data_IF_699848225159
#
_entry.id   IF_699848225159
#
_cell.length_a   1.000
_cell.length_b   1.000
_cell.length_c   1.000
_cell.angle_alpha   90.00
_cell.angle_beta   90.00
_cell.angle_gamma   90.00
#
_symmetry.space_group_name_H-M   'P 1'
#
loop_
_entity.id
_entity.type
_entity.pdbx_description
1 polymer ?
#
# COMPACT_ATOMS: atom_id res chain seq x y z
N UNK A 1 -22.12 -22.47 74.72
CA UNK A 1 -22.49 -21.49 74.73
C UNK A 1 -21.23 -20.45 73.39
N UNK A 2 -20.19 -20.36 74.36
CA UNK A 2 -19.01 -19.93 73.72
C UNK A 2 -18.51 -20.49 72.37
N UNK A 3 -18.79 -21.68 72.21
CA UNK A 3 -18.40 -22.05 70.40
C UNK A 3 -19.59 -21.79 69.61
N UNK A 4 -20.59 -21.14 69.80
CA UNK A 4 -21.16 -20.43 69.18
C UNK A 4 -21.03 -19.21 68.97
N UNK A 5 -20.85 -18.66 69.92
CA UNK A 5 -20.00 -17.10 69.99
C UNK A 5 -19.05 -16.83 68.94
N UNK A 6 -17.60 -17.94 69.31
CA UNK A 6 -16.95 -18.03 68.25
C UNK A 6 -17.09 -18.11 66.74
N UNK A 7 -17.69 -19.17 66.87
CA UNK A 7 -18.09 -18.79 65.28
C UNK A 7 -19.20 -17.88 64.86
N UNK A 8 -19.45 -17.02 65.73
CA UNK A 8 -20.77 -15.90 65.17
C UNK A 8 -19.38 -14.51 64.77
N UNK A 9 -18.40 -14.24 65.51
CA UNK A 9 -17.49 -13.24 65.51
C UNK A 9 -16.53 -13.75 63.95
N UNK A 10 -16.26 -14.72 64.05
CA UNK A 10 -15.39 -15.52 63.09
C UNK A 10 -15.91 -15.58 61.72
N UNK A 11 -17.58 -15.41 60.85
CA UNK A 11 -18.32 -14.86 59.77
C UNK A 11 -18.08 -13.60 59.80
N UNK A 12 -18.05 -12.51 60.87
CA UNK A 12 -18.26 -10.87 60.86
C UNK A 12 -17.02 -10.36 60.41
N UNK A 13 -15.90 -11.19 60.82
CA UNK A 13 -14.43 -10.99 60.41
C UNK A 13 -14.48 -11.29 59.14
N UNK A 14 -14.50 -12.55 58.38
CA UNK A 14 -14.57 -12.82 57.38
C UNK A 14 -15.48 -12.21 56.07
N UNK A 15 -16.46 -11.77 56.84
CA UNK A 15 -17.78 -10.61 55.78
C UNK A 15 -16.78 -9.62 55.56
N UNK A 16 -16.52 -8.82 57.02
CA UNK A 16 -15.59 -7.57 57.14
C UNK A 16 -14.19 -7.75 55.79
N UNK A 17 -13.57 -8.55 56.15
CA UNK A 17 -12.58 -8.58 55.01
C UNK A 17 -12.84 -8.82 53.73
N UNK A 18 -13.79 -9.95 53.07
CA UNK A 18 -14.46 -9.71 51.84
C UNK A 18 -15.16 -8.32 51.68
N UNK A 19 -15.50 -7.67 52.49
CA UNK A 19 -16.12 -6.21 52.01
C UNK A 19 -15.07 -5.56 51.54
N UNK A 20 -13.95 -5.05 52.76
CA UNK A 20 -12.56 -4.68 52.17
C UNK A 20 -12.12 -4.78 51.28
N UNK A 21 -11.98 -5.94 50.93
CA UNK A 21 -10.99 -6.45 49.27
C UNK A 21 -11.97 -6.02 48.12
N UNK A 22 -13.22 -6.06 48.20
CA UNK A 22 -13.98 -5.86 47.11
C UNK A 22 -14.18 -4.04 46.75
N UNK A 23 -13.91 -3.51 48.14
CA UNK A 23 -13.91 -2.05 47.89
C UNK A 23 -12.60 -1.46 47.15
N UNK A 24 -11.28 -2.50 47.73
CA UNK A 24 -9.67 -2.29 46.91
C UNK A 24 -10.07 -2.99 45.47
N UNK A 25 -10.77 -3.50 45.17
CA UNK A 25 -10.78 -3.99 43.88
C UNK A 25 -11.34 -3.11 42.93
N UNK A 26 -12.58 -2.58 43.47
CA UNK A 26 -12.90 -1.78 43.11
C UNK A 26 -12.12 -0.68 42.90
N UNK A 27 -11.53 0.13 43.79
CA UNK A 27 -10.91 1.33 43.82
C UNK A 27 -9.68 1.30 42.61
N UNK A 28 -9.15 0.16 43.15
CA UNK A 28 -7.90 -0.29 41.87
C UNK A 28 -8.13 -0.64 40.38
N UNK A 29 -9.76 -1.17 40.12
CA UNK A 29 -10.26 -0.84 38.95
C UNK A 29 -10.98 0.70 38.21
N UNK A 30 -11.29 1.40 39.20
CA UNK A 30 -11.67 3.00 39.50
C UNK A 30 -10.33 3.71 38.78
N UNK A 31 -9.04 3.18 39.91
CA UNK A 31 -7.81 4.07 39.57
C UNK A 31 -7.32 3.66 38.16
N UNK A 32 -7.17 2.30 38.01
CA UNK A 32 -6.57 2.01 36.48
C UNK A 32 -7.88 2.43 35.34
N UNK A 33 -8.89 2.62 35.45
CA UNK A 33 -9.62 3.20 34.41
C UNK A 33 -9.40 4.70 34.34
N UNK A 34 -9.11 5.08 35.24
CA UNK A 34 -9.18 7.04 35.57
C UNK A 34 -7.57 7.45 35.02
N UNK A 35 -6.54 6.30 35.21
CA UNK A 35 -5.11 6.78 35.13
C UNK A 35 -4.71 6.39 34.12
N UNK A 36 -4.59 4.76 33.72
CA UNK A 36 -3.75 4.10 33.29
C UNK A 36 -4.58 4.48 31.77
N UNK A 37 -5.75 3.94 31.55
CA UNK A 37 -6.57 4.31 30.04
C UNK A 37 -6.31 5.60 29.52
N UNK A 38 -6.74 6.64 30.34
CA UNK A 38 -6.69 7.82 29.06
C UNK A 38 -4.63 8.29 28.57
N UNK A 39 -3.97 7.35 29.30
CA UNK A 39 -2.53 8.02 29.70
C UNK A 39 -2.01 6.84 28.11
N UNK A 40 -2.73 5.47 27.92
CA UNK A 40 -2.38 4.73 26.81
C UNK A 40 -2.82 5.39 26.01
N UNK A 41 -4.54 5.65 25.86
CA UNK A 41 -5.06 6.64 24.31
C UNK A 41 -4.46 8.12 24.45
N UNK A 42 -3.66 8.38 25.24
CA UNK A 42 -2.81 9.93 24.66
C UNK A 42 -1.09 9.28 24.08
N UNK A 43 -0.92 8.11 24.27
CA UNK A 43 0.29 7.15 23.72
C UNK A 43 -0.13 7.23 22.30
N UNK A 44 -1.10 6.34 22.11
CA UNK A 44 -1.34 5.90 21.16
C UNK A 44 -1.51 7.17 20.08
N UNK A 45 -2.57 8.00 20.50
CA UNK A 45 -3.00 8.97 20.08
C UNK A 45 -1.64 9.72 19.37
N UNK A 46 -0.57 9.95 20.09
CA UNK A 46 0.43 10.67 19.85
C UNK A 46 1.22 10.42 18.70
N UNK A 47 1.67 8.71 19.08
CA UNK A 47 2.14 7.74 18.20
C UNK A 47 1.29 7.83 16.79
N UNK A 48 0.14 7.66 16.65
CA UNK A 48 -0.80 7.72 15.69
C UNK A 48 -0.51 9.34 14.80
N UNK A 49 -0.23 10.01 15.38
CA UNK A 49 -0.07 11.80 14.79
C UNK A 49 1.46 12.08 14.52
N UNK A 50 2.41 10.88 15.09
CA UNK A 50 3.95 11.09 14.80
C UNK A 50 4.12 10.47 13.42
N UNK A 51 3.41 9.27 13.52
CA UNK A 51 3.87 8.45 12.24
C UNK A 51 2.89 8.43 11.11
N UNK A 52 1.53 9.91 11.43
CA UNK A 52 1.17 10.42 10.36
C UNK A 52 2.13 11.23 9.52
N UNK A 53 2.48 12.09 10.92
CA UNK A 53 3.72 13.66 9.99
C UNK A 53 5.07 12.67 9.12
N UNK A 54 5.45 11.48 9.66
CA UNK A 54 6.80 11.00 9.23
C UNK A 54 5.94 10.64 7.69
N UNK A 55 5.01 9.84 7.77
CA UNK A 55 4.88 9.88 6.37
C UNK A 55 4.04 10.97 5.49
N UNK A 56 3.80 11.78 5.59
CA UNK A 56 3.80 12.98 5.34
C UNK A 56 4.77 13.74 4.99
N UNK A 57 5.52 13.73 5.39
CA UNK A 57 7.62 14.22 5.49
C UNK A 57 8.08 13.12 4.33
N UNK A 58 7.62 11.92 4.55
CA UNK A 58 8.12 10.76 3.26
C UNK A 58 7.71 11.06 1.89
N UNK A 59 6.32 11.03 2.08
CA UNK A 59 5.48 10.67 0.65
C UNK A 59 5.45 12.38 0.08
N UNK A 60 5.03 13.11 0.52
CA UNK A 60 4.94 14.22 0.15
C UNK A 60 5.81 15.59 0.12
N UNK A 61 6.90 15.74 0.90
CA UNK A 61 8.38 16.18 0.66
C UNK A 61 9.33 15.58 0.97
N UNK A 62 9.42 14.28 0.25
CA UNK A 62 10.46 13.40 -0.14
C UNK A 62 11.82 13.63 1.16
N UNK A 63 11.01 13.35 2.27
CA UNK A 63 12.51 13.15 3.21
C UNK A 63 11.72 11.69 3.97
N UNK A 64 12.47 10.77 3.66
CA UNK A 64 11.64 9.87 4.68
C UNK A 64 13.01 9.35 5.97
N UNK A 65 13.78 10.35 6.34
CA UNK A 65 14.33 9.97 7.81
C UNK A 65 13.68 9.87 8.81
N UNK A 66 12.04 10.66 9.12
CA UNK A 66 11.22 10.73 10.41
C UNK A 66 10.90 9.17 9.88
N UNK A 67 10.39 8.30 8.96
CA UNK A 67 9.80 7.13 8.34
C UNK A 67 10.71 6.01 9.07
N UNK A 68 11.79 6.38 8.50
CA UNK A 68 12.97 5.29 8.32
C UNK A 68 13.09 5.19 9.80
N UNK A 69 13.48 6.32 10.94
CA UNK A 69 14.17 6.04 11.83
C UNK A 69 13.33 5.37 12.87
N UNK A 70 11.65 5.84 12.73
CA UNK A 70 10.38 4.90 13.04
C UNK A 70 10.43 4.20 13.50
N UNK A 71 10.66 3.26 12.30
CA UNK A 71 10.63 1.70 11.77
C UNK A 71 11.92 1.41 12.14
N UNK A 72 12.97 1.66 12.09
CA UNK A 72 14.10 1.06 12.76
C UNK A 72 14.21 1.14 13.97
N UNK A 73 13.86 1.98 15.04
CA UNK A 73 13.88 1.82 16.45
C UNK A 73 12.43 0.78 17.04
N UNK A 74 11.58 0.77 16.09
CA UNK A 74 10.24 -0.40 16.41
C UNK A 74 11.45 -1.31 16.37
N UNK A 75 11.68 -2.09 15.12
CA UNK A 75 12.13 -2.98 15.20
C UNK A 75 13.22 -3.58 16.28
N UNK A 76 14.13 -2.48 16.57
CA UNK A 76 15.25 -2.24 17.49
C UNK A 76 14.56 -2.66 18.87
N UNK A 77 13.28 -2.14 19.19
CA UNK A 77 12.91 -2.45 20.55
C UNK A 77 11.58 -3.11 20.66
N UNK A 78 11.51 -4.52 19.00
CA UNK A 78 10.54 -5.27 19.24
C UNK A 78 8.96 -5.03 19.27
N UNK A 79 8.72 -4.09 18.90
CA UNK A 79 7.42 -3.11 18.45
C UNK A 79 7.02 -3.70 17.11
N UNK A 80 5.63 -4.53 16.93
CA UNK A 80 4.98 -4.61 15.87
C UNK A 80 3.48 -4.58 15.79
N UNK A 81 3.25 -3.37 16.07
CA UNK A 81 1.88 -3.02 15.96
C UNK A 81 1.91 -1.90 14.67
N UNK A 82 -0.03 -1.48 14.40
CA UNK A 82 -0.48 -1.15 12.92
C UNK A 82 0.40 0.00 12.33
N UNK A 83 1.27 0.95 13.43
CA UNK A 83 1.84 2.00 12.83
C UNK A 83 3.07 1.30 12.57
N UNK A 84 4.09 0.18 13.23
CA UNK A 84 5.49 -0.38 12.91
C UNK A 84 4.90 -0.65 11.23
N UNK A 85 3.20 -1.30 10.84
CA UNK A 85 3.43 -2.15 9.47
C UNK A 85 3.79 -1.04 8.64
N UNK A 86 3.02 0.03 8.98
CA UNK A 86 2.57 0.86 8.07
C UNK A 86 3.93 2.00 7.42
N UNK A 87 4.81 1.93 8.83
CA UNK A 87 5.96 2.72 8.18
C UNK A 87 6.66 1.84 7.50
N UNK A 88 6.83 -0.11 8.11
CA UNK A 88 7.22 -0.93 7.28
C UNK A 88 7.21 -0.43 5.48
N UNK A 89 5.90 -0.64 5.02
CA UNK A 89 5.18 -0.88 3.89
C UNK A 89 5.93 0.59 3.19
N UNK A 90 5.82 2.00 4.17
CA UNK A 90 6.10 3.20 3.52
C UNK A 90 7.69 3.45 2.79
N UNK A 91 8.41 2.38 3.77
CA UNK A 91 10.16 2.18 3.56
C UNK A 91 9.85 1.98 2.59
N UNK A 92 9.60 0.68 2.32
CA UNK A 92 9.57 -0.01 0.67
C UNK A 92 9.13 0.37 -0.15
N UNK A 93 7.74 1.47 0.12
CA UNK A 93 6.53 2.19 -0.75
C UNK A 93 8.08 3.20 -1.47
N UNK A 94 9.01 3.54 -0.63
CA UNK A 94 9.91 4.69 -1.43
C UNK A 94 10.26 4.09 -2.97
N UNK A 95 10.17 2.99 -3.10
CA UNK A 95 10.44 2.28 -4.49
C UNK A 95 9.76 2.88 -5.51
N UNK A 96 8.83 2.94 -5.46
CA UNK A 96 7.40 3.91 -6.57
C UNK A 96 8.04 5.58 -6.12
N UNK A 97 7.91 6.13 -4.96
CA UNK A 97 8.16 7.12 -4.90
C UNK A 97 9.28 8.03 -5.88
N UNK A 98 10.45 6.94 -5.76
CA UNK A 98 12.04 7.18 -6.58
C UNK A 98 12.23 7.18 -7.75
N UNK A 99 10.77 6.38 -8.69
CA UNK A 99 10.94 5.68 -9.87
C UNK A 99 11.36 4.50 -10.25
N UNK A 100 11.95 3.69 -8.87
CA UNK A 100 11.86 2.44 -9.24
C UNK A 100 13.51 2.20 -8.34
N UNK A 101 14.13 2.93 -7.75
CA UNK A 101 14.99 3.32 -7.17
C UNK A 101 15.66 2.23 -5.95
N UNK A 102 15.90 1.08 -6.29
CA UNK A 102 15.67 0.16 -5.28
C UNK A 102 16.64 0.11 -4.09
N UNK A 103 18.27 1.32 -4.14
CA UNK A 103 19.10 1.21 -3.80
C UNK A 103 18.94 2.39 -2.98
N UNK A 104 18.13 3.14 -2.71
CA UNK A 104 17.48 3.60 -1.41
C UNK A 104 17.06 2.56 -0.17
N UNK A 105 16.55 1.81 -0.63
CA UNK A 105 15.58 0.67 0.14
C UNK A 105 16.93 0.12 0.54
N UNK A 106 18.01 -0.56 -0.14
CA UNK A 106 18.95 -1.36 -0.06
C UNK A 106 19.99 -0.60 0.78
N UNK A 107 20.36 0.77 0.69
CA UNK A 107 20.96 1.45 1.44
C UNK A 107 20.97 1.55 2.75
N UNK A 108 19.00 2.03 2.72
CA UNK A 108 18.61 2.40 4.25
C UNK A 108 18.45 0.93 5.37
N UNK A 109 18.66 -0.88 4.61
CA UNK A 109 18.45 -1.61 5.44
C UNK A 109 20.11 -2.35 5.71
N UNK A 110 20.85 -1.66 4.74
CA UNK A 110 22.06 -1.70 4.91
C UNK A 110 23.28 -1.42 6.26
N UNK A 111 22.58 0.05 6.48
CA UNK A 111 23.21 0.57 7.13
C UNK A 111 22.64 0.23 9.00
N UNK A 112 21.80 -0.44 8.68
CA UNK A 112 21.11 -0.58 10.50
C UNK A 112 21.27 -2.20 10.16
N UNK A 113 22.42 -2.93 11.60
CA UNK A 113 22.00 -4.17 12.02
C UNK A 113 20.81 -4.55 12.77
N UNK A 114 19.92 -4.09 12.87
CA UNK A 114 19.02 -4.88 13.21
C UNK A 114 17.65 -4.75 12.01
N UNK A 115 17.76 -4.46 11.05
CA UNK A 115 17.39 -4.99 9.78
C UNK A 115 17.84 -6.02 8.91
N UNK A 116 18.89 -6.40 9.17
CA UNK A 116 20.07 -7.32 8.84
C UNK A 116 18.84 -8.62 7.99
N UNK A 117 18.26 -9.05 8.33
CA UNK A 117 17.48 -10.10 8.73
C UNK A 117 16.57 -9.95 6.86
N UNK A 118 16.02 -8.52 7.11
CA UNK A 118 15.58 -7.96 5.56
C UNK A 118 16.04 -8.68 4.57
N UNK A 119 17.45 -7.75 4.57
CA UNK A 119 18.57 -8.46 3.34
C UNK A 119 18.62 -9.84 3.35
N UNK A 120 19.01 -10.51 4.17
CA UNK A 120 19.26 -11.76 4.44
C UNK A 120 18.92 -12.64 3.82
N UNK A 121 17.42 -12.18 4.01
CA UNK A 121 16.14 -13.64 3.75
C UNK A 121 15.60 -12.99 1.95
N UNK A 122 15.77 -11.52 1.93
CA UNK A 122 16.02 -11.42 0.56
C UNK A 122 16.28 -11.98 -0.75
N UNK A 123 17.70 -11.62 -0.17
CA UNK A 123 18.60 -12.08 -0.99
C UNK A 123 18.12 -14.05 -1.62
N UNK A 124 18.34 -14.60 -0.29
CA UNK A 124 17.38 -16.39 -1.14
C UNK A 124 16.07 -15.83 -1.78
N UNK A 125 15.49 -14.95 -1.96
CA UNK A 125 14.50 -15.19 -2.79
C UNK A 125 14.26 -14.90 -4.54
N UNK A 126 15.74 -14.00 -4.56
CA UNK A 126 16.65 -13.40 -5.73
C UNK A 126 17.71 -13.07 -6.22
N UNK A 127 18.40 -14.28 -5.81
CA UNK A 127 19.86 -14.09 -5.68
C UNK A 127 20.41 -13.77 -6.40
N UNK A 128 20.67 -13.77 -7.75
CA UNK A 128 20.90 -13.22 -8.87
C UNK A 128 20.79 -11.68 -8.82
N UNK A 129 19.52 -11.18 -8.61
CA UNK A 129 19.14 -9.99 -9.03
C UNK A 129 20.44 -9.16 -7.53
N UNK A 130 19.89 -9.73 -6.43
CA UNK A 130 20.80 -8.96 -4.67
C UNK A 130 22.60 -9.03 -5.35
N UNK A 131 22.54 -9.95 -5.94
CA UNK A 131 24.12 -9.77 -6.19
C UNK A 131 24.46 -8.77 -7.21
N UNK A 132 23.54 -8.55 -8.21
CA UNK A 132 23.50 -6.97 -9.29
C UNK A 132 23.43 -6.00 -8.12
N UNK A 133 22.50 -6.00 -7.35
CA UNK A 133 22.44 -5.10 -6.06
C UNK A 133 23.80 -4.20 -5.94
N UNK A 134 23.93 -5.28 -4.73
CA UNK A 134 25.40 -5.92 -4.50
C UNK A 134 26.92 -4.94 -4.64
N UNK A 135 26.24 -5.62 -5.98
CA UNK A 135 27.62 -5.03 -7.31
C UNK A 135 27.41 -3.49 -7.51
N UNK A 136 26.11 -3.00 -7.76
CA UNK A 136 25.69 -1.66 -8.33
C UNK A 136 25.74 -1.85 -9.50
N UNK A 137 25.12 -3.18 -10.23
CA UNK A 137 24.67 -3.21 -11.51
C UNK A 137 23.87 -3.45 -12.25
N UNK A 138 22.61 -3.31 -11.43
CA UNK A 138 21.16 -3.18 -11.80
C UNK A 138 20.58 -2.14 -11.75
N UNK A 139 20.51 -1.73 -13.32
CA UNK A 139 19.82 -0.05 -13.58
C UNK A 139 18.35 0.33 -13.07
N UNK A 140 18.25 1.22 -12.21
CA UNK A 140 17.17 1.70 -11.77
C UNK A 140 15.97 1.66 -12.48
N UNK A 141 14.27 1.58 -11.92
CA UNK A 141 13.64 0.99 -12.76
C UNK A 141 13.37 -0.23 -13.72
N UNK A 142 13.71 -1.06 -13.59
CA UNK A 142 14.05 -2.22 -13.97
C UNK A 142 13.68 -3.18 -13.41
N UNK A 143 12.70 -4.40 -14.35
CA UNK A 143 12.17 -5.53 -13.56
C UNK A 143 12.63 -6.31 -12.17
N UNK A 144 14.07 -6.00 -12.57
CA UNK A 144 15.22 -6.54 -12.13
C UNK A 144 14.60 -5.90 -10.46
N UNK A 145 14.85 -4.90 -10.38
CA UNK A 145 14.53 -4.03 -9.39
C UNK A 145 13.27 -4.05 -8.50
N UNK A 146 12.24 -3.99 -9.52
CA UNK A 146 11.05 -4.41 -8.88
C UNK A 146 10.86 -5.77 -8.19
N UNK A 147 11.69 -6.74 -8.53
CA UNK A 147 11.49 -7.91 -8.39
C UNK A 147 12.79 -7.89 -6.36
N UNK A 148 13.68 -7.33 -6.57
CA UNK A 148 14.27 -6.93 -5.30
C UNK A 148 13.30 -5.96 -4.34
N UNK A 149 12.76 -4.94 -4.77
CA UNK A 149 11.41 -4.62 -3.94
C UNK A 149 10.23 -5.69 -3.42
N UNK A 150 9.98 -6.45 -4.32
CA UNK A 150 8.81 -7.45 -4.08
C UNK A 150 9.38 -8.20 -2.55
N UNK A 151 10.42 -8.68 -3.21
CA UNK A 151 11.23 -9.79 -2.09
C UNK A 151 11.79 -8.80 -0.65
N UNK A 152 11.64 -7.39 -0.71
CA UNK A 152 11.67 -6.73 0.52
C UNK A 152 10.14 -6.88 1.40
N UNK A 153 8.79 -6.50 0.35
CA UNK A 153 7.77 -7.06 0.60
C UNK A 153 7.57 -8.40 1.40
N UNK A 154 7.65 -9.28 0.39
CA UNK A 154 7.79 -10.98 1.42
C UNK A 154 8.12 -11.09 2.70
N UNK A 155 9.68 -10.40 2.88
CA UNK A 155 10.42 -10.81 3.78
C UNK A 155 9.63 -10.21 4.99
N UNK A 156 9.24 -8.89 4.97
CA UNK A 156 8.38 -7.98 5.85
C UNK A 156 6.93 -8.64 6.06
N UNK A 157 6.16 -9.48 4.93
CA UNK A 157 4.97 -10.39 5.42
C UNK A 157 5.84 -11.33 6.26
N UNK A 158 6.29 -11.70 6.13
CA UNK A 158 6.45 -13.38 6.50
C UNK A 158 7.17 -13.48 8.24
N UNK A 159 7.32 -11.90 8.55
CA UNK A 159 7.98 -11.09 9.54
C UNK A 159 6.91 -11.02 10.58
N UNK A 160 5.34 -10.68 9.66
CA UNK A 160 4.23 -10.11 9.93
C UNK A 160 4.18 -8.24 10.32
N UNK A 161 5.07 -7.57 9.72
CA UNK A 161 5.24 -6.12 9.52
C UNK A 161 4.91 -5.76 7.92
N UNK A 162 3.89 -6.33 7.44
CA UNK A 162 3.30 -5.42 6.69
C UNK A 162 1.40 -5.62 6.86
N UNK A 163 0.85 -4.68 6.71
CA UNK A 163 -0.90 -4.82 6.67
C UNK A 163 -1.37 -5.23 5.04
N UNK A 164 -2.32 -5.10 4.96
CA UNK A 164 -3.07 -4.84 3.60
C UNK A 164 -2.78 -3.85 2.87
N UNK A 165 -2.12 -2.66 2.85
CA UNK A 165 -1.30 -2.00 1.62
C UNK A 165 -0.06 -3.05 1.19
N UNK A 166 0.88 -3.50 2.25
CA UNK A 166 2.09 -4.43 1.72
C UNK A 166 1.34 -5.39 0.80
N UNK A 167 -0.05 -6.01 1.40
CA UNK A 167 -0.02 -7.31 1.13
C UNK A 167 -0.56 -6.99 -0.69
N UNK A 168 -2.27 -5.77 -0.95
CA UNK A 168 -2.57 -5.10 -1.66
C UNK A 168 -1.53 -4.95 -2.91
N UNK A 169 -0.50 -4.23 -2.34
CA UNK A 169 0.67 -3.74 -3.16
C UNK A 169 1.33 -4.88 -3.97
N UNK A 170 1.77 -5.64 -2.89
CA UNK A 170 2.53 -7.19 -3.65
C UNK A 170 1.81 -8.09 -5.05
N UNK A 171 0.50 -8.15 -4.56
CA UNK A 171 -0.52 -8.39 -5.35
C UNK A 171 -0.33 -7.98 -6.49
N UNK A 172 -0.72 -6.20 -6.74
CA UNK A 172 -0.44 -5.84 -7.82
C UNK A 172 0.57 -5.77 -8.83
N UNK A 173 1.51 -5.13 -8.22
CA UNK A 173 2.79 -5.41 -8.73
C UNK A 173 3.57 -6.64 -9.65
N UNK A 174 2.91 -7.86 -8.90
CA UNK A 174 2.63 -9.07 -9.56
C UNK A 174 1.69 -9.31 -10.91
N UNK A 175 0.78 -8.99 -10.88
CA UNK A 175 -0.15 -9.02 -11.90
C UNK A 175 0.14 -8.06 -12.90
N UNK A 176 0.41 -6.61 -12.42
CA UNK A 176 0.91 -5.97 -13.16
C UNK A 176 2.14 -5.92 -14.31
N UNK A 177 3.01 -7.29 -13.78
CA UNK A 177 4.17 -7.29 -14.16
C UNK A 177 3.84 -8.68 -15.41
N UNK A 178 3.10 -9.65 -14.43
CA UNK A 178 2.44 -10.31 -15.76
C UNK A 178 1.88 -10.14 -16.88
N UNK A 179 1.03 -8.58 -16.86
CA UNK A 179 0.39 -8.30 -17.82
C UNK A 179 1.30 -7.35 -18.77
N UNK A 180 1.99 -7.29 -18.02
CA UNK A 180 2.87 -6.19 -19.24
C UNK A 180 4.07 -7.45 -19.59
N UNK A 181 4.25 -8.13 -19.57
CA UNK A 181 5.47 -9.49 -19.71
C UNK A 181 4.45 -10.40 -20.81
N UNK A 182 3.21 -9.98 -20.93
CA UNK A 182 2.16 -10.71 -21.79
C UNK A 182 2.12 -9.78 -22.99
N UNK A 183 1.85 -8.60 -22.77
CA UNK A 183 1.89 -7.16 -23.79
C UNK A 183 3.46 -7.67 -24.60
N UNK A 184 4.33 -7.19 -23.97
CA UNK A 184 6.04 -7.58 -24.52
C UNK A 184 5.84 -8.84 -25.32
N UNK A 185 5.64 -9.66 -24.64
CA UNK A 185 5.48 -11.00 -25.70
C UNK A 185 4.56 -11.10 -26.74
N UNK A 186 3.54 -10.32 -26.88
CA UNK A 186 2.67 -10.28 -28.17
C UNK A 186 3.21 -9.29 -28.91
N UNK A 187 4.35 -8.52 -28.61
CA UNK A 187 5.19 -7.58 -29.53
C UNK A 187 6.39 -8.20 -29.62
N UNK A 188 6.74 -9.11 -29.06
CA UNK A 188 8.24 -10.16 -29.70
C UNK A 188 8.30 -11.35 -30.30
N UNK A 189 7.07 -11.65 -30.77
CA UNK A 189 6.69 -13.28 -31.54
C UNK A 189 7.51 -13.42 -32.59
N UNK A 190 9.09 -13.28 -32.66
CA UNK A 190 9.74 -14.23 -33.58
C UNK A 190 10.71 -15.43 -33.00
N UNK A 191 11.24 -15.12 -31.66
CA UNK A 191 11.97 -16.41 -30.68
C UNK A 191 11.31 -16.92 -29.88
N UNK A 192 11.60 -18.10 -29.53
CA UNK A 192 10.67 -19.08 -29.35
C UNK A 192 11.57 -19.28 -27.62
N UNK A 193 12.83 -19.01 -27.79
CA UNK A 193 13.58 -19.24 -26.63
C UNK A 193 13.57 -18.31 -25.01
N UNK A 194 13.42 -16.90 -26.19
CA UNK A 194 12.84 -15.70 -25.61
C UNK A 194 11.32 -15.96 -25.21
N UNK A 195 10.41 -16.69 -26.03
CA UNK A 195 9.00 -16.19 -25.85
C UNK A 195 8.66 -17.52 -24.44
N UNK A 196 9.29 -18.65 -24.20
CA UNK A 196 9.51 -19.79 -23.39
C UNK A 196 9.84 -18.94 -22.09
N UNK A 197 10.91 -18.25 -21.92
CA UNK A 197 11.76 -17.61 -20.60
C UNK A 197 10.28 -16.40 -20.16
N UNK A 198 9.99 -15.91 -21.35
CA UNK A 198 9.10 -14.31 -20.39
C UNK A 198 7.36 -15.32 -19.91
N UNK A 199 7.02 -16.56 -20.75
CA UNK A 199 5.67 -17.51 -20.09
C UNK A 199 6.30 -17.56 -18.71
N UNK A 200 7.17 -18.09 -18.33
CA UNK A 200 7.85 -18.53 -16.70
C UNK A 200 7.32 -17.36 -16.15
N UNK A 201 7.82 -16.31 -16.10
CA UNK A 201 7.39 -15.24 -15.09
C UNK A 201 6.40 -14.73 -15.15
N UNK A 202 5.02 -14.54 -16.44
CA UNK A 202 3.70 -14.51 -16.02
C UNK A 202 3.31 -15.40 -15.35
N UNK A 203 3.17 -16.63 -15.54
CA UNK A 203 3.20 -17.92 -14.58
C UNK A 203 3.41 -18.11 -13.30
N UNK A 204 4.23 -17.40 -12.98
CA UNK A 204 4.94 -17.51 -11.65
C UNK A 204 4.42 -15.94 -10.74
N UNK A 205 4.32 -14.84 -11.77
CA UNK A 205 3.76 -13.72 -11.35
C UNK A 205 2.38 -13.59 -11.03
N UNK A 206 1.76 -14.52 -11.70
CA UNK A 206 0.13 -14.69 -11.49
C UNK A 206 -0.07 -15.61 -10.08
N UNK A 207 0.56 -16.71 -10.11
CA UNK A 207 1.00 -16.98 -8.80
C UNK A 207 0.86 -16.22 -7.61
N UNK A 208 1.98 -15.81 -7.39
CA UNK A 208 2.79 -14.66 -6.35
C UNK A 208 1.56 -13.69 -6.29
N UNK A 209 0.93 -13.27 -7.49
CA UNK A 209 -0.47 -12.29 -7.34
C UNK A 209 -2.05 -12.88 -6.66
N UNK A 210 -1.94 -13.80 -6.91
CA UNK A 210 -2.87 -14.99 -6.09
C UNK A 210 -2.90 -14.92 -4.48
N UNK A 211 -2.05 -15.33 -4.70
CA UNK A 211 -0.90 -15.82 -3.09
C UNK A 211 -1.06 -15.02 -1.87
N UNK A 212 -0.90 -13.24 -2.62
CA UNK A 212 -0.79 -11.96 -1.89
C UNK A 212 -2.33 -11.55 -1.77
N UNK A 213 -3.36 -11.73 -2.83
CA UNK A 213 -4.83 -11.27 -2.67
C UNK A 213 -5.20 -12.30 -1.72
N UNK A 214 -5.00 -13.16 -1.62
CA UNK A 214 -5.68 -14.57 -0.52
C UNK A 214 -5.23 -14.32 0.63
N UNK A 215 -3.98 -13.69 1.15
CA UNK A 215 -3.79 -12.98 2.35
C UNK A 215 -4.45 -11.54 2.62
N UNK A 216 -4.93 -10.85 1.78
CA UNK A 216 -5.61 -9.34 1.34
C UNK A 216 -7.02 -9.58 1.73
N UNK A 217 -7.70 -11.01 1.54
CA UNK A 217 -9.32 -10.56 1.13
C UNK A 217 -9.89 -10.72 2.33
N UNK A 218 -9.81 -11.37 3.67
CA UNK A 218 -10.49 -11.48 4.54
C UNK A 218 -10.30 -9.92 5.20
N UNK A 219 -8.94 -8.87 5.35
CA UNK A 219 -9.06 -7.57 5.85
C UNK A 219 -9.94 -6.90 4.36
N UNK A 220 -9.90 -6.85 3.29
CA UNK A 220 -11.04 -6.32 2.35
C UNK A 220 -12.10 -6.28 2.41
N UNK A 221 -12.83 -7.58 2.73
CA UNK A 221 -14.03 -7.63 3.20
C UNK A 221 -14.64 -7.13 4.29
N UNK A 222 -13.84 -7.46 5.70
CA UNK A 222 -13.74 -6.88 6.81
C UNK A 222 -13.97 -5.03 6.93
N UNK A 223 -13.33 -4.84 6.07
CA UNK A 223 -12.74 -3.05 5.82
C UNK A 223 -14.34 -2.66 4.98
N UNK A 224 -14.33 -3.07 3.83
CA UNK A 224 -15.77 -2.73 3.26
C UNK A 224 -17.44 -3.03 4.05
N UNK A 225 -16.92 -4.00 5.12
CA UNK A 225 -18.13 -4.37 5.66
C UNK A 225 -18.13 -3.01 7.28
N UNK A 226 -16.74 -2.57 7.55
CA UNK A 226 -16.71 -1.41 8.66
C UNK A 226 -16.63 -2.25 9.44
N UNK A 227 -15.89 -3.38 9.25
CA UNK A 227 -15.21 -4.24 10.77
C UNK A 227 -13.81 -4.28 11.22
N UNK A 228 -13.37 -3.24 10.25
CA UNK A 228 -12.26 -3.26 10.12
C UNK A 228 -12.10 -1.56 9.70
N UNK A 229 -11.42 -0.50 10.52
CA UNK A 229 -11.57 0.98 10.13
C UNK A 229 -10.09 1.43 10.27
N UNK A 230 -10.67 2.73 10.42
CA UNK A 230 -8.69 4.02 10.90
C UNK A 230 -8.80 3.82 12.04
N UNK A 231 -8.93 3.02 12.91
CA UNK A 231 -8.86 2.34 14.56
C UNK A 231 -7.73 1.85 14.17
N UNK A 232 -8.09 0.57 13.49
CA UNK A 232 -7.35 -1.19 13.68
C UNK A 232 -5.90 -0.77 12.58
N UNK A 233 -6.41 0.36 11.53
CA UNK A 233 -5.26 0.60 10.60
C UNK A 233 -5.45 1.68 10.49
N UNK A 234 -3.84 1.98 9.67
CA UNK A 234 -4.10 4.05 9.29
C UNK A 234 -4.89 3.61 8.39
N UNK A 235 -5.73 5.13 7.83
CA UNK A 235 -6.41 5.18 6.91
C UNK A 235 -5.71 5.23 5.45
N UNK A 236 -4.65 5.95 5.48
CA UNK A 236 -4.08 5.59 4.23
C UNK A 236 -3.29 4.13 3.57
N UNK A 237 -3.21 3.01 4.53
CA UNK A 237 -2.58 2.16 4.27
C UNK A 237 -4.14 1.11 3.89
N UNK A 238 -5.27 1.27 4.25
CA UNK A 238 -6.45 0.96 4.14
C UNK A 238 -6.86 1.15 2.21
N UNK A 239 -6.76 2.38 2.51
CA UNK A 239 -6.76 3.56 1.01
C UNK A 239 -6.32 2.48 -0.09
N UNK A 240 -4.93 2.55 -0.21
CA UNK A 240 -3.78 1.93 -0.91
C UNK A 240 -4.22 0.31 -0.96
N UNK A 241 -4.07 -0.14 0.44
CA UNK A 241 -4.61 -1.76 0.11
C UNK A 241 -5.42 -2.31 -0.81
N UNK A 242 -6.90 -1.23 -0.91
CA UNK A 242 -7.95 -1.85 -1.59
C UNK A 242 -7.90 -1.17 -2.85
N UNK A 243 -7.14 0.23 -3.31
CA UNK A 243 -6.95 0.76 -4.29
C UNK A 243 -5.75 -0.49 -5.29
N UNK A 244 -4.80 -1.27 -5.06
CA UNK A 244 -4.08 -2.26 -5.43
C UNK A 244 -4.37 -3.24 -5.37
N UNK A 245 -5.51 -3.64 -4.50
CA UNK A 245 -6.04 -5.03 -4.86
C UNK A 245 -7.36 -5.26 -5.63
N UNK A 246 -7.97 -3.83 -5.76
CA UNK A 246 -9.10 -3.42 -6.57
C UNK A 246 -7.98 -3.78 -7.97
N UNK A 247 -7.10 -3.10 -8.51
CA UNK A 247 -5.99 -2.86 -9.69
C UNK A 247 -5.47 -4.53 -10.15
N UNK A 248 -4.72 -5.37 -8.82
CA UNK A 248 -4.43 -6.63 -8.85
C UNK A 248 -5.81 -7.34 -9.98
N UNK A 249 -6.88 -7.23 -9.34
CA UNK A 249 -8.11 -8.06 -10.02
C UNK A 249 -8.14 -7.88 -11.28
N UNK A 250 -8.46 -6.51 -11.54
CA UNK A 250 -7.99 -6.21 -13.21
C UNK A 250 -6.86 -6.64 -13.72
N UNK A 251 -5.78 -6.37 -13.41
CA UNK A 251 -5.08 -7.07 -14.37
C UNK A 251 -4.72 -8.95 -14.59
N UNK A 252 -5.00 -9.53 -13.37
CA UNK A 252 -5.40 -10.88 -13.28
C UNK A 252 -6.50 -10.88 -14.74
N UNK A 253 -7.54 -10.19 -14.76
CA UNK A 253 -8.62 -10.43 -15.47
C UNK A 253 -8.20 -9.91 -16.82
N UNK A 254 -7.68 -9.57 -17.41
CA UNK A 254 -6.62 -8.59 -18.47
C UNK A 254 -5.41 -9.91 -18.92
N UNK A 255 -5.34 -10.35 -18.40
CA UNK A 255 -4.52 -11.94 -18.74
C UNK A 255 -5.35 -13.04 -18.79
N UNK A 256 -6.30 -13.04 -18.17
CA UNK A 256 -7.33 -14.05 -18.55
C UNK A 256 -6.87 -15.23 -17.16
N UNK A 257 -6.57 -14.64 -15.80
CA UNK A 257 -5.61 -15.63 -14.51
C UNK A 257 -7.48 -16.24 -14.16
N UNK A 258 -7.66 -17.22 -13.72
CA UNK A 258 -8.95 -17.39 -12.83
C UNK A 258 -8.70 -17.35 -10.89
N UNK A 259 -9.34 -16.45 -10.70
CA UNK A 259 -9.34 -15.91 -9.64
C UNK A 259 -10.97 -15.40 -8.97
N UNK A 260 -11.35 -15.83 -8.00
CA UNK A 260 -12.61 -15.88 -7.07
C UNK A 260 -12.69 -15.03 -6.32
N UNK A 261 -12.41 -13.62 -6.39
CA UNK A 261 -12.61 -12.63 -5.35
C UNK A 261 -14.30 -12.59 -4.60
N UNK A 262 -13.70 -12.62 -3.65
CA UNK A 262 -15.40 -12.25 -2.87
C UNK A 262 -15.83 -10.89 -3.02
N UNK A 263 -14.91 -10.03 -3.44
CA UNK A 263 -15.25 -8.61 -3.81
C UNK A 263 -15.21 -7.98 -5.44
N UNK A 264 -15.75 -7.61 -6.12
CA UNK A 264 -14.93 -7.20 -7.46
C UNK A 264 -14.34 -6.01 -6.81
N UNK A 265 -13.55 -5.91 -8.46
CA UNK A 265 -12.74 -4.44 -8.21
C UNK A 265 -13.53 -3.79 -8.86
N UNK A 266 -14.80 -3.52 -9.31
CA UNK A 266 -15.61 -2.09 -9.25
C UNK A 266 -16.00 -1.87 -7.79
N UNK A 267 -16.69 -2.46 -6.91
CA UNK A 267 -17.29 -2.48 -5.22
C UNK A 267 -16.05 -2.04 -4.87
N UNK A 268 -14.93 -2.51 -4.93
CA UNK A 268 -13.99 -2.28 -4.18
C UNK A 268 -13.11 -0.70 -4.37
N UNK A 269 -13.12 -0.46 -5.97
CA UNK A 269 -12.77 1.18 -6.02
C UNK A 269 -13.97 1.87 -6.12
N UNK A 270 -14.99 1.94 -6.20
CA UNK A 270 -16.03 2.41 -5.50
C UNK A 270 -15.86 2.91 -4.04
N UNK A 271 -16.02 1.81 -3.57
CA UNK A 271 -15.77 2.48 -2.03
C UNK A 271 -14.21 3.23 -1.62
N UNK A 272 -13.37 2.60 -2.51
CA UNK A 272 -11.99 3.36 -2.37
C UNK A 272 -12.53 4.90 -2.80
N UNK A 273 -13.15 5.14 -3.73
CA UNK A 273 -13.54 6.16 -3.88
C UNK A 273 -13.88 7.35 -3.15
N UNK A 274 -14.91 6.58 -2.63
CA UNK A 274 -15.40 7.42 -1.37
C UNK A 274 -14.69 7.74 -0.14
N UNK A 275 -13.88 6.62 0.48
CA UNK A 275 -13.21 6.49 1.48
C UNK A 275 -11.98 7.29 1.26
N UNK A 276 -11.75 7.46 -0.06
CA UNK A 276 -10.43 8.78 -0.16
C UNK A 276 -10.87 9.94 -0.12
N UNK A 277 -12.06 10.58 -0.51
CA UNK A 277 -12.79 11.40 -0.70
C UNK A 277 -12.62 12.56 1.32
N UNK A 278 -13.40 11.19 2.01
CA UNK A 278 -13.80 11.33 3.42
C UNK A 278 -12.14 11.37 4.52
N UNK A 279 -11.21 10.44 4.28
CA UNK A 279 -10.26 10.03 4.93
C UNK A 279 -9.42 10.49 4.71
N UNK A 280 -8.28 10.45 3.13
CA UNK A 280 -7.07 10.89 2.80
C UNK A 280 -7.63 11.18 1.34
N UNK A 281 -7.78 12.40 1.70
CA UNK A 281 -7.87 13.39 0.04
C UNK A 281 -6.95 13.85 -0.57
N UNK A 282 -5.63 13.72 0.15
CA UNK A 282 -4.50 13.55 -0.60
C UNK A 282 -4.21 12.79 -1.99
N UNK A 283 -4.95 11.70 -1.54
CA UNK A 283 -5.10 10.14 -2.46
C UNK A 283 -5.86 9.87 -3.36
N UNK A 284 -7.13 11.50 -3.34
CA UNK A 284 -7.99 10.99 -4.54
C UNK A 284 -7.58 11.42 -5.82
N UNK A 285 -6.52 11.80 -6.33
CA UNK A 285 -6.08 11.72 -7.79
C UNK A 285 -5.66 10.46 -7.91
N UNK A 286 -4.75 9.48 -6.98
CA UNK A 286 -3.90 8.59 -7.23
C UNK A 286 -5.20 7.59 -7.23
N UNK A 287 -5.94 7.12 -6.38
CA UNK A 287 -7.35 6.44 -6.47
C UNK A 287 -7.81 6.32 -8.05
N UNK A 288 -7.80 7.56 -8.47
CA UNK A 288 -8.88 8.34 -9.76
C UNK A 288 -7.99 7.66 -10.86
N UNK A 289 -6.69 8.11 -10.73
CA UNK A 289 -6.03 7.55 -11.92
C UNK A 289 -5.73 5.91 -12.27
N UNK A 290 -5.28 5.31 -10.94
CA UNK A 290 -5.25 4.19 -11.04
C UNK A 290 -6.38 3.08 -11.28
N UNK A 291 -7.71 3.74 -11.16
CA UNK A 291 -8.80 2.85 -11.42
C UNK A 291 -8.86 3.21 -13.04
N UNK A 292 -8.79 4.54 -13.15
CA UNK A 292 -8.81 4.48 -14.94
C UNK A 292 -8.13 3.62 -15.57
N UNK A 293 -6.82 3.38 -15.45
CA UNK A 293 -5.56 3.22 -15.91
C UNK A 293 -5.95 1.55 -15.83
N UNK A 294 -6.48 1.48 -15.40
CA UNK A 294 -6.99 -0.33 -15.06
C UNK A 294 -8.00 -0.75 -15.43
N UNK A 295 -9.24 -0.11 -15.76
CA UNK A 295 -10.23 0.01 -16.64
C UNK A 295 -9.87 -0.09 -17.96
N UNK A 296 -9.10 0.75 -18.94
CA UNK A 296 -8.92 0.63 -19.97
C UNK A 296 -8.14 -0.21 -20.78
N UNK A 297 -7.51 -1.17 -19.78
CA UNK A 297 -7.10 -2.42 -20.36
C UNK A 297 -7.82 -3.74 -20.48
N UNK A 298 -9.04 -3.17 -19.97
CA UNK A 298 -9.89 -4.33 -20.29
C UNK A 298 -10.78 -4.84 -21.02
N UNK A 299 -10.89 -5.35 -21.74
CA UNK A 299 -12.30 -5.78 -22.64
C UNK A 299 -13.46 -6.69 -23.01
N UNK A 300 -14.40 -5.83 -23.06
CA UNK A 300 -14.14 -4.72 -23.38
C UNK A 300 -14.12 -3.55 -22.58
N UNK A 301 -13.72 -2.70 -23.23
CA UNK A 301 -13.76 -1.16 -22.12
C UNK A 301 -14.64 -0.63 -22.38
N UNK A 302 -15.30 0.28 -20.85
CA UNK A 302 -16.34 0.99 -21.07
C UNK A 302 -15.88 2.44 -20.68
N UNK A 303 -15.72 3.49 -21.77
CA UNK A 303 -15.75 5.05 -21.69
C UNK A 303 -15.83 5.47 -20.37
N UNK A 304 -17.35 5.37 -20.49
CA UNK A 304 -18.01 6.29 -19.19
C UNK A 304 -17.52 5.98 -18.00
N UNK A 305 -17.04 4.44 -17.48
CA UNK A 305 -16.31 4.34 -16.21
C UNK A 305 -15.13 4.85 -16.18
N UNK A 306 -14.53 4.76 -17.62
CA UNK A 306 -12.79 5.74 -17.78
C UNK A 306 -13.03 6.82 -16.99
N UNK A 307 -14.46 7.73 -17.39
CA UNK A 307 -14.81 9.15 -17.82
C UNK A 307 -15.08 9.37 -15.76
N UNK A 308 -15.92 8.66 -15.26
CA UNK A 308 -16.01 8.41 -13.92
C UNK A 308 -14.95 8.28 -12.79
N UNK A 309 -13.62 7.37 -12.91
CA UNK A 309 -13.03 7.67 -12.68
C UNK A 309 -11.87 8.37 -12.96
N UNK A 310 -11.84 9.32 -14.20
CA UNK A 310 -10.89 10.68 -14.00
C UNK A 310 -11.73 11.70 -13.74
N UNK A 311 -12.86 12.16 -13.14
CA UNK A 311 -13.63 12.77 -12.38
C UNK A 311 -12.50 13.87 -11.65
N UNK A 312 -12.07 13.39 -10.76
CA UNK A 312 -10.97 14.40 -9.62
C UNK A 312 -10.39 15.98 -10.70
N UNK A 313 -9.67 14.76 -12.13
CA UNK A 313 -8.96 15.68 -13.01
C UNK A 313 -9.92 16.18 -13.43
N UNK A 314 -10.70 15.98 -14.06
CA UNK A 314 -11.56 16.67 -15.10
C UNK A 314 -12.21 17.66 -14.36
N UNK A 315 -12.37 18.13 -12.98
CA UNK A 315 -13.22 19.10 -12.60
C UNK A 315 -11.76 19.82 -11.27
N UNK A 316 -10.27 19.40 -11.95
CA UNK A 316 -9.59 20.49 -11.36
C UNK A 316 -9.27 21.55 -11.47
N UNK A 317 -9.51 22.63 -10.94
CA UNK A 317 -9.83 24.10 -11.64
C UNK A 317 -9.12 25.30 -10.97
N UNK A 318 -7.13 24.71 -10.49
CA UNK A 318 -6.13 25.38 -9.90
C UNK A 318 -5.57 25.52 -11.31
N UNK A 319 -4.51 26.89 -11.39
CA UNK A 319 -3.93 26.82 -12.69
C UNK A 319 -2.51 25.76 -12.27
N UNK A 320 -1.67 26.12 -13.58
CA UNK A 320 -0.62 24.72 -13.69
C UNK A 320 0.60 25.39 -12.59
N UNK A 321 0.80 27.07 -12.41
CA UNK A 321 1.56 27.26 -11.39
C UNK A 321 1.35 27.22 -10.10
N UNK A 322 0.19 26.96 -9.64
CA UNK A 322 -0.83 26.41 -8.61
C UNK A 322 -0.16 24.44 -8.07
N UNK A 323 0.03 24.12 -8.96
CA UNK A 323 0.36 22.50 -9.01
C UNK A 323 1.62 22.09 -8.11
N UNK A 324 1.62 21.95 -7.28
CA UNK A 324 3.34 21.47 -6.39
C UNK A 324 3.80 20.52 -6.95
N UNK A 325 5.27 20.67 -7.36
CA UNK A 325 5.79 19.36 -8.20
C UNK A 325 6.34 18.61 -7.52
N UNK A 326 6.38 17.47 -8.40
CA UNK A 326 5.69 15.97 -7.54
C UNK A 326 4.48 15.31 -6.98
N UNK A 327 3.54 16.14 -7.28
CA UNK A 327 2.42 16.18 -7.42
C UNK A 327 1.89 15.16 -8.26
N UNK A 328 0.99 13.67 -8.08
CA UNK A 328 0.32 13.06 -8.91
C UNK A 328 -0.12 14.18 -10.26
N UNK A 329 -0.89 15.01 -9.80
CA UNK A 329 -1.04 16.05 -10.99
C UNK A 329 -0.12 16.51 -12.13
N UNK A 330 1.25 16.70 -11.11
CA UNK A 330 2.42 17.20 -12.03
C UNK A 330 3.05 16.18 -12.90
N UNK A 331 2.90 14.67 -12.07
CA UNK A 331 3.10 14.05 -12.92
C UNK A 331 2.79 13.24 -13.86
N UNK A 332 1.26 13.33 -14.20
CA UNK A 332 0.12 13.49 -15.16
C UNK A 332 0.66 14.47 -16.26
N UNK A 333 0.99 15.63 -15.67
CA UNK A 333 0.97 16.66 -16.85
C UNK A 333 2.59 16.81 -17.63
N UNK A 334 3.30 16.30 -17.08
CA UNK A 334 5.17 16.15 -17.56
C UNK A 334 4.95 14.90 -18.19
N UNK A 335 4.50 13.72 -18.10
CA UNK A 335 4.32 12.62 -18.34
C UNK A 335 4.23 12.71 -20.38
N UNK A 336 3.84 13.84 -20.47
CA UNK A 336 4.01 14.29 -21.90
C UNK A 336 6.02 14.29 -22.61
N UNK A 337 6.43 14.26 -21.32
CA UNK A 337 7.95 14.61 -21.76
C UNK A 337 8.47 13.20 -21.69
N UNK A 338 8.15 11.79 -21.29
CA UNK A 338 8.32 10.79 -20.98
C UNK A 338 8.77 10.29 -22.59
N UNK A 339 9.97 8.96 -22.29
CA UNK A 339 9.62 7.87 -23.46
C UNK A 339 7.81 7.19 -23.61
N UNK A 340 7.69 7.10 -24.75
CA UNK A 340 6.41 6.19 -24.85
C UNK A 340 6.76 4.76 -24.06
N UNK A 341 7.89 4.26 -24.15
CA UNK A 341 8.31 2.98 -24.15
C UNK A 341 8.01 2.53 -22.43
N UNK A 342 7.87 3.76 -21.93
CA UNK A 342 7.72 3.57 -20.24
C UNK A 342 6.20 3.28 -20.25
N UNK A 343 6.50 2.29 -18.82
CA UNK A 343 5.07 1.03 -18.69
C UNK A 343 4.90 1.55 -17.01
N UNK A 344 4.21 2.56 -17.03
CA UNK A 344 3.25 2.78 -15.65
C UNK A 344 2.27 3.48 -15.99
N UNK A 345 1.22 3.45 -15.14
CA UNK A 345 -0.13 4.49 -14.51
C UNK A 345 -0.05 6.23 -14.92
N UNK A 346 1.23 6.20 -14.88
CA UNK A 346 2.06 7.86 -15.39
C UNK A 346 2.53 7.73 -16.67
N UNK A 347 3.08 6.72 -16.95
CA UNK A 347 3.43 7.16 -18.64
C UNK A 347 2.50 7.71 -19.32
N UNK A 348 3.47 8.55 -20.53
CA UNK A 348 3.26 9.08 -21.69
C UNK A 348 2.03 7.95 -22.05
N UNK A 349 2.55 6.34 -22.62
CA UNK A 349 1.66 6.01 -23.29
C UNK A 349 0.29 5.36 -22.36
N UNK A 350 0.38 5.22 -21.08
CA UNK A 350 -1.03 5.39 -20.93
C UNK A 350 -1.67 6.47 -20.86
N UNK A 351 -0.68 7.67 -20.21
CA UNK A 351 -1.86 8.88 -20.29
C UNK A 351 -2.71 9.29 -21.68
N UNK A 352 -1.83 9.18 -22.74
CA UNK A 352 -2.46 9.23 -24.34
C UNK A 352 -3.42 8.28 -24.38
N UNK A 353 -3.22 6.84 -23.50
CA UNK A 353 -4.42 5.84 -23.83
C UNK A 353 -5.94 6.11 -23.26
N UNK A 354 -5.76 6.93 -21.96
CA UNK A 354 -6.61 7.46 -21.30
C UNK A 354 -7.57 8.82 -22.22
N UNK A 355 -6.64 9.33 -22.85
CA UNK A 355 -7.03 10.27 -23.47
C UNK A 355 -7.87 9.99 -24.98
N UNK A 356 -7.44 8.88 -25.74
CA UNK A 356 -7.74 8.69 -26.41
C UNK A 356 -9.30 8.38 -26.33
N UNK A 357 -10.15 7.84 -25.02
CA UNK A 357 -11.15 7.37 -24.87
C UNK A 357 -12.09 8.07 -24.49
N UNK A 358 -11.49 9.37 -23.56
CA UNK A 358 -12.25 10.60 -22.55
C UNK A 358 -11.78 11.43 -23.57
N UNK A 359 -12.75 12.11 -24.13
CA UNK A 359 -12.63 13.39 -24.90
C UNK A 359 -11.91 14.55 -23.89
N UNK A 360 -12.73 14.62 -22.68
CA UNK A 360 -12.93 16.06 -21.83
C UNK A 360 -11.22 15.29 -21.24
N UNK A 361 -11.23 15.17 -20.52
CA UNK A 361 -9.30 14.58 -20.00
C UNK A 361 -8.48 14.76 -21.50
N UNK A 362 -8.38 14.82 -22.70
CA UNK A 362 -7.71 15.45 -23.46
C UNK A 362 -7.66 16.62 -23.84
N UNK A 363 -8.59 17.51 -23.73
CA UNK A 363 -9.01 18.64 -23.37
C UNK A 363 -8.70 19.01 -22.23
N UNK A 364 -8.92 18.21 -20.79
CA UNK A 364 -7.61 18.79 -19.86
C UNK A 364 -6.49 18.71 -19.83
N UNK A 365 -5.80 17.75 -20.59
CA UNK A 365 -4.84 17.94 -20.74
C UNK A 365 -4.09 18.79 -21.32
N UNK A 366 -4.74 19.28 -22.73
CA UNK A 366 -4.31 20.46 -23.45
C UNK A 366 -4.45 21.68 -22.74
N UNK A 367 -5.29 21.80 -21.71
CA UNK A 367 -5.18 22.86 -21.01
C UNK A 367 -4.16 23.00 -20.52
N UNK A 368 -3.29 22.23 -19.60
CA UNK A 368 -1.91 21.92 -18.99
C UNK A 368 -0.81 21.75 -19.93
N UNK A 369 -0.69 21.85 -21.53
CA UNK A 369 0.13 21.88 -22.06
C UNK A 369 0.60 20.87 -23.37
N UNK A 370 -0.48 20.19 -22.85
CA UNK A 370 -0.21 18.73 -24.01
C UNK A 370 -0.57 19.72 -25.62
N UNK A 371 0.10 18.89 -26.33
CA UNK A 371 -0.31 18.96 -27.91
C UNK A 371 -0.51 17.80 -28.32
N UNK A 372 -1.21 18.43 -29.63
CA UNK A 372 -1.71 17.37 -30.48
C UNK A 372 -1.10 16.37 -30.95
N UNK A 373 0.17 16.80 -30.67
CA UNK A 373 1.75 15.66 -31.16
C UNK A 373 1.80 14.85 -29.93
N UNK A 374 1.49 15.34 -29.00
CA UNK A 374 1.85 14.38 -27.65
C UNK A 374 1.01 13.05 -27.58
N UNK A 375 0.10 12.95 -28.85
CA UNK A 375 -0.98 12.05 -28.64
C UNK A 375 -0.68 11.12 -29.74
N UNK A 376 -0.29 11.50 -30.48
CA UNK A 376 0.27 10.70 -32.12
C UNK A 376 1.21 9.54 -31.81
#
# INVERSE_FOLDING_TARGET
MEEKIKISRRKKILQIILGVFLVVILFCGIFYYFIFIPREQEKEAERARESKEAWIQSTLHNNPEAIQNFFADDIQNGTNDQHTKADAYWIVHRYSDTRGNVYEIYDYIQSRPHLAFIQAEADLIYPDVFEGIRNRTVEVGTDYTRYAYLAYIEVLKNHGYIDIAGLGTASNQYAKTAYFNTVILSEMAQDDKTALAVSKYISRDIEKSIQFADYAKDDVVRIMNGELTDKDLPARDILVGLNQYAAALRYRQSVGADYSSPKTADEVFDFATEYARNNVPQLVYFTGILNASTLVILNPEDPQKIKEALYPFLNFTKKKDEISDGSILHYIIDARFQDRKAIDIYSKRNVARLASRVHAFRLWLIGYGWTEEDFR
#
